data_IF_222468450857
#
_entry.id   IF_222468450857
#
_cell.length_a   1.000
_cell.length_b   1.000
_cell.length_c   1.000
_cell.angle_alpha   90.00
_cell.angle_beta   90.00
_cell.angle_gamma   90.00
#
_symmetry.space_group_name_H-M   'P 1'
#
loop_
_entity.id
_entity.type
_entity.pdbx_description
1 polymer ?
#
# COMPACT_ATOMS: atom_id res chain seq x y z
N UNK A 1 -17.75 7.29 6.13
CA UNK A 1 -17.12 5.88 5.24
C UNK A 1 -16.10 6.21 4.18
N UNK A 2 -15.29 5.45 4.01
CA UNK A 2 -14.44 5.83 2.85
C UNK A 2 -14.15 4.49 2.10
N UNK A 3 -13.20 4.66 1.65
CA UNK A 3 -12.35 3.58 0.70
C UNK A 3 -10.99 3.74 1.32
N UNK A 4 -10.36 2.99 2.27
CA UNK A 4 -9.47 2.70 3.20
C UNK A 4 -8.01 2.06 2.24
N UNK A 5 -6.80 2.64 1.90
CA UNK A 5 -5.99 1.65 1.13
C UNK A 5 -5.34 1.39 2.64
N UNK A 6 -4.68 0.19 2.45
CA UNK A 6 -4.16 -0.28 3.71
C UNK A 6 -3.02 -1.03 2.81
N UNK A 7 -1.33 -0.78 3.75
CA UNK A 7 -1.05 -1.64 3.28
C UNK A 7 -0.53 -2.71 4.74
N UNK A 8 -0.37 -4.47 4.50
CA UNK A 8 -0.62 -4.88 5.19
C UNK A 8 0.98 -5.98 5.09
N UNK A 9 0.98 -6.87 6.73
CA UNK A 9 2.04 -7.59 6.82
C UNK A 9 1.95 -8.39 7.68
N UNK A 10 2.61 -9.72 7.71
CA UNK A 10 2.91 -11.07 8.64
C UNK A 10 3.58 -10.42 9.76
N UNK A 11 2.41 -10.44 10.85
CA UNK A 11 2.79 -9.80 12.03
C UNK A 11 2.02 -8.78 12.61
N UNK A 12 1.96 -7.72 11.60
CA UNK A 12 1.74 -6.32 11.31
C UNK A 12 -0.29 -6.50 11.54
N UNK A 13 -1.32 -6.44 13.16
CA UNK A 13 -2.46 -6.15 13.00
C UNK A 13 -3.11 -4.90 12.51
N UNK A 14 -3.87 -4.88 11.86
CA UNK A 14 -4.29 -3.93 10.48
C UNK A 14 -3.96 -3.24 9.78
N UNK A 15 -2.41 -3.25 9.77
CA UNK A 15 -2.08 -2.66 8.57
C UNK A 15 -1.72 -1.15 9.00
N UNK A 16 -1.08 -0.31 7.96
CA UNK A 16 -0.91 0.70 7.65
C UNK A 16 -1.50 1.28 7.02
N UNK A 17 -2.34 2.70 7.48
CA UNK A 17 -3.20 3.39 6.44
C UNK A 17 -2.34 4.31 5.50
N UNK A 18 -2.49 3.64 3.95
CA UNK A 18 -1.91 4.94 3.08
C UNK A 18 -2.47 5.96 2.79
N UNK A 19 -3.81 5.84 2.47
CA UNK A 19 -4.75 6.86 2.44
C UNK A 19 -5.90 6.65 1.99
N UNK A 20 -6.91 7.07 2.55
CA UNK A 20 -7.85 7.05 2.44
C UNK A 20 -9.01 8.40 1.23
N UNK A 21 -10.22 7.69 0.39
CA UNK A 21 -10.53 7.81 -0.88
C UNK A 21 -12.09 8.29 -0.60
N UNK A 22 -12.77 9.01 -1.09
CA UNK A 22 -14.86 9.10 -1.00
C UNK A 22 -14.81 8.34 -2.22
N UNK A 23 -14.39 8.07 -3.48
CA UNK A 23 -14.31 7.62 -4.76
C UNK A 23 -14.01 6.54 -5.50
N UNK A 24 -14.58 5.53 -4.96
CA UNK A 24 -13.90 3.83 -5.53
C UNK A 24 -12.91 3.86 -6.61
N UNK A 25 -13.32 4.51 -7.72
CA UNK A 25 -12.41 4.50 -8.91
C UNK A 25 -11.21 5.09 -8.41
N UNK A 26 -11.09 6.25 -8.03
CA UNK A 26 -9.80 6.71 -7.70
C UNK A 26 -9.00 6.10 -6.53
N UNK A 27 -9.66 5.27 -5.97
CA UNK A 27 -8.99 4.51 -4.96
C UNK A 27 -8.52 3.34 -5.42
N UNK A 28 -9.24 2.71 -6.37
CA UNK A 28 -8.69 1.25 -7.27
C UNK A 28 -7.85 1.86 -8.12
N UNK A 29 -7.35 2.83 -8.60
CA UNK A 29 -6.33 3.73 -9.50
C UNK A 29 -4.77 3.68 -8.26
N UNK A 30 -5.36 4.31 -7.19
CA UNK A 30 -4.48 4.61 -6.47
C UNK A 30 -3.68 3.19 -5.77
N UNK A 31 -4.59 2.13 -5.38
CA UNK A 31 -4.02 0.80 -5.21
C UNK A 31 -3.67 -0.29 -6.45
N UNK A 32 -3.74 0.32 -7.41
CA UNK A 32 -3.16 -0.37 -9.03
C UNK A 32 -1.51 0.33 -8.86
N UNK A 33 -1.64 1.46 -8.80
CA UNK A 33 -0.41 2.33 -8.78
C UNK A 33 0.95 2.53 -7.55
N UNK A 34 0.10 1.99 -6.43
CA UNK A 34 1.22 1.64 -5.06
C UNK A 34 1.61 0.21 -5.32
N UNK A 35 1.12 -0.93 -5.81
CA UNK A 35 1.02 -1.79 -6.58
C UNK A 35 2.20 -1.95 -7.50
N UNK A 36 2.29 -1.43 -8.32
CA UNK A 36 3.16 -1.16 -9.53
C UNK A 36 4.86 -0.62 -8.98
N UNK A 37 4.11 0.58 -8.08
CA UNK A 37 5.57 1.14 -7.22
C UNK A 37 6.43 -0.13 -6.76
N UNK A 38 5.55 -0.40 -5.65
CA UNK A 38 6.25 -1.89 -4.94
C UNK A 38 6.72 -2.68 -6.03
N UNK A 39 6.19 -2.94 -6.73
CA UNK A 39 6.93 -4.02 -7.94
C UNK A 39 8.54 -3.48 -8.23
N UNK A 40 8.18 -2.26 -8.64
CA UNK A 40 9.44 -1.56 -9.09
C UNK A 40 10.64 -1.67 -7.97
N UNK A 41 10.01 -1.42 -6.65
CA UNK A 41 11.08 -1.20 -5.77
C UNK A 41 11.46 -2.61 -5.45
N UNK A 42 10.33 -3.77 -5.16
CA UNK A 42 11.29 -5.06 -5.21
C UNK A 42 12.48 -5.48 -6.23
N UNK A 43 12.00 -4.75 -7.64
CA UNK A 43 12.87 -5.29 -8.65
C UNK A 43 14.30 -4.96 -8.59
N UNK A 44 14.31 -3.50 -7.94
CA UNK A 44 15.60 -2.15 -8.37
C UNK A 44 15.50 -1.82 -6.59
N UNK A 45 15.92 -1.79 -5.65
CA UNK A 45 15.23 -1.43 -4.30
C UNK A 45 16.31 -0.06 -4.69
N UNK A 46 15.91 0.58 -4.72
CA UNK A 46 16.38 2.37 -4.10
C UNK A 46 16.57 2.45 -2.69
N UNK A 47 17.55 2.55 -2.16
CA UNK A 47 17.74 3.20 -0.51
C UNK A 47 16.98 4.40 -0.28
N UNK A 48 16.08 4.73 -0.73
CA UNK A 48 15.39 5.77 0.09
C UNK A 48 14.57 5.90 1.00
N UNK A 49 14.97 6.94 1.93
CA UNK A 49 14.91 6.70 3.42
C UNK A 49 13.33 7.14 4.05
N UNK A 50 12.87 7.95 2.88
CA UNK A 50 11.22 8.65 2.60
C UNK A 50 10.57 7.71 2.44
N UNK A 51 10.68 6.25 1.39
CA UNK A 51 9.80 5.02 0.59
C UNK A 51 8.97 4.81 1.91
N UNK A 52 7.27 4.37 1.63
CA UNK A 52 6.63 4.15 2.49
C UNK A 52 7.23 2.91 2.19
N UNK A 53 7.99 1.90 1.41
CA UNK A 53 8.15 0.45 1.13
C UNK A 53 8.91 0.10 2.46
N UNK A 54 9.61 1.22 3.11
CA UNK A 54 10.87 0.98 3.39
C UNK A 54 10.73 -0.33 4.66
N UNK A 55 9.48 -0.76 5.01
CA UNK A 55 9.08 -1.69 5.91
C UNK A 55 8.11 -2.91 5.33
N UNK A 56 8.30 -2.79 4.25
CA UNK A 56 7.70 -3.63 3.48
C UNK A 56 8.78 -5.17 3.58
N UNK A 57 8.09 -6.50 3.41
CA UNK A 57 8.80 -7.40 3.14
C UNK A 57 7.90 -8.87 2.76
N UNK A 58 8.20 -9.88 2.01
CA UNK A 58 7.33 -10.89 1.35
C UNK A 58 6.26 -11.30 1.39
N UNK A 59 5.78 -10.55 2.69
CA UNK A 59 4.23 -10.83 3.03
C UNK A 59 3.57 -9.72 2.91
N UNK A 60 4.14 -8.25 2.42
CA UNK A 60 3.61 -7.28 2.22
C UNK A 60 2.46 -7.65 0.99
N UNK A 61 0.97 -6.90 1.82
CA UNK A 61 0.17 -6.89 0.41
C UNK A 61 -0.65 -5.13 1.14
N UNK A 62 -1.17 -5.17 -0.28
CA UNK A 62 -2.16 -3.66 -0.43
C UNK A 62 -3.59 -3.90 -0.42
N UNK A 63 -4.49 -3.71 0.20
CA UNK A 63 -5.96 -3.95 0.79
C UNK A 63 -6.51 -2.79 0.46
N UNK A 64 -7.54 -2.70 0.11
CA UNK A 64 -8.52 -1.93 0.13
C UNK A 64 -9.92 -2.55 0.61
N UNK A 65 -10.60 -1.40 1.39
CA UNK A 65 -11.35 -1.52 1.96
C UNK A 65 -12.52 -0.26 2.13
N UNK A 66 -13.78 -1.01 2.63
CA UNK A 66 -14.80 0.33 2.82
C UNK A 66 -15.07 0.22 3.81
N UNK A 67 -14.61 1.49 4.57
CA UNK A 67 -14.81 1.65 6.13
C UNK A 67 -15.52 3.08 7.18
#
# INVERSE_FOLDING_TARGET
MAWVLRMTAEGVKDGYVLNQYKDRDEAIKSLHDVRRRYGEYVSSPIVDARSIFRYADKSTKFVLSWE
#
